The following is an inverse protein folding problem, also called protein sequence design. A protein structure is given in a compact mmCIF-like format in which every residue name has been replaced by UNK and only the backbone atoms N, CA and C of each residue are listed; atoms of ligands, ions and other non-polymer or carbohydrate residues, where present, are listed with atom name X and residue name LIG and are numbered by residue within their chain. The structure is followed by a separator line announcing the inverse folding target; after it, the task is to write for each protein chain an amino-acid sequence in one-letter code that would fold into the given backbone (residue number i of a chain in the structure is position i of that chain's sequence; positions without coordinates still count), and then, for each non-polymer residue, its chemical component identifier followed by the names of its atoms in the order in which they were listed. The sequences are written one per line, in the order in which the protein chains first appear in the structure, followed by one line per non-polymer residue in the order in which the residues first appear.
data_IF_941974193525
#
_entry.id   IF_941974193525
#
_cell.length_a   1.000
_cell.length_b   1.000
_cell.length_c   1.000
_cell.angle_alpha   90.00
_cell.angle_beta   90.00
_cell.angle_gamma   90.00
#
_symmetry.space_group_name_H-M   'P 1'
#
loop_
_entity.id
_entity.type
_entity.pdbx_description
1 polymer ?
#
# COMPACT_ATOMS: atom_id res chain seq x y z
N UNK A 1 -8.76 3.47 -22.64
CA UNK A 1 -8.71 4.26 -21.75
C UNK A 1 -8.29 5.56 -21.57
N UNK A 2 -8.95 6.59 -20.90
CA UNK A 2 -8.54 7.91 -21.24
C UNK A 2 -7.74 8.17 -20.37
N UNK A 3 -6.43 9.33 -20.58
CA UNK A 3 -5.49 10.03 -19.88
C UNK A 3 -5.80 9.98 -18.36
N UNK A 4 -6.97 10.40 -17.78
CA UNK A 4 -7.53 10.41 -16.60
C UNK A 4 -8.02 9.54 -15.60
N UNK A 5 -8.04 8.38 -17.09
CA UNK A 5 -8.40 7.16 -16.28
C UNK A 5 -7.15 6.53 -15.92
N UNK A 6 -5.86 7.06 -16.49
CA UNK A 6 -4.80 6.11 -16.31
C UNK A 6 -4.00 6.84 -14.83
N UNK A 7 -4.42 8.30 -14.72
CA UNK A 7 -3.96 9.02 -13.44
C UNK A 7 -4.82 8.41 -12.19
N UNK A 8 -6.00 7.97 -12.04
CA UNK A 8 -6.73 7.48 -11.33
C UNK A 8 -6.28 6.42 -10.77
N UNK A 9 -5.56 5.70 -11.87
CA UNK A 9 -5.49 3.87 -11.69
C UNK A 9 -4.22 4.21 -10.92
N UNK A 10 -2.99 4.83 -11.50
CA UNK A 10 -1.77 5.28 -11.05
C UNK A 10 -2.26 5.59 -9.00
N UNK A 11 -2.90 6.87 -8.87
CA UNK A 11 -3.50 7.62 -7.78
C UNK A 11 -3.57 5.99 -6.76
N UNK A 12 -4.50 5.40 -7.33
CA UNK A 12 -4.68 3.96 -6.62
C UNK A 12 -4.19 3.29 -6.08
N UNK A 13 -3.27 2.87 -6.37
CA UNK A 13 -2.26 1.92 -6.52
C UNK A 13 -0.77 2.10 -5.73
N UNK A 14 -0.34 3.74 -6.27
CA UNK A 14 0.55 4.01 -5.51
C UNK A 14 0.52 4.44 -4.40
N UNK A 15 -0.71 4.42 -3.44
CA UNK A 15 -1.05 4.27 -2.30
C UNK A 15 -0.72 2.93 -1.61
N UNK A 16 -1.52 1.78 -2.22
CA UNK A 16 -0.49 0.45 -1.81
C UNK A 16 1.08 0.65 -1.62
N UNK A 17 1.66 0.67 -2.51
CA UNK A 17 3.03 0.57 -2.50
C UNK A 17 3.70 1.70 -1.70
N UNK A 18 3.46 3.25 -1.20
CA UNK A 18 3.65 3.27 -0.34
C UNK A 18 3.00 2.93 1.41
N UNK A 19 2.01 2.22 1.07
CA UNK A 19 1.90 1.25 2.24
C UNK A 19 3.42 0.24 3.03
N UNK A 20 3.47 -0.17 1.47
CA UNK A 20 4.99 -1.46 2.24
C UNK A 20 6.01 -0.82 2.07
N UNK A 21 6.53 0.34 1.56
CA UNK A 21 7.18 1.20 1.76
C UNK A 21 7.22 1.45 3.45
N UNK A 22 6.25 2.48 3.81
CA UNK A 22 5.91 2.76 5.31
C UNK A 22 6.00 1.26 6.38
N UNK A 23 5.45 0.14 6.19
CA UNK A 23 5.65 -0.66 6.63
C UNK A 23 6.81 -1.20 6.75
N UNK A 24 7.92 -0.85 6.15
CA UNK A 24 9.60 -1.10 6.45
C UNK A 24 10.54 -0.32 6.97
N UNK A 25 9.31 0.90 7.11
CA UNK A 25 9.98 2.16 7.65
C UNK A 25 10.60 3.35 6.68
N UNK A 26 10.35 3.14 5.70
CA UNK A 26 10.44 4.09 4.65
C UNK A 26 9.28 4.91 4.30
N UNK A 27 9.50 5.98 5.29
CA UNK A 27 8.40 7.41 5.66
C UNK A 27 8.77 8.82 5.05
N UNK A 28 10.08 8.81 4.35
CA UNK A 28 10.88 9.90 3.82
C UNK A 28 10.68 10.37 2.02
N UNK A 29 11.01 11.21 1.65
CA UNK A 29 10.79 11.49 0.24
C UNK A 29 11.42 10.66 -0.58
N UNK A 30 12.46 9.15 -0.11
CA UNK A 30 12.63 8.19 -0.99
C UNK A 30 11.73 7.86 -1.68
N UNK A 31 10.18 7.48 -0.97
CA UNK A 31 9.24 6.51 -1.27
C UNK A 31 9.07 6.81 -3.39
N UNK A 32 9.12 8.02 -3.87
CA UNK A 32 9.05 7.80 -5.37
C UNK A 32 10.61 7.25 -5.73
N UNK A 33 11.33 7.36 -5.83
CA UNK A 33 12.47 6.16 -5.85
C UNK A 33 12.30 5.10 -6.37
N UNK A 34 12.12 4.41 -4.49
CA UNK A 34 11.63 2.69 -4.68
C UNK A 34 10.46 2.67 -5.74
N UNK A 35 9.42 3.53 -5.76
CA UNK A 35 8.44 2.89 -6.65
C UNK A 35 8.92 3.07 -8.24
N UNK A 36 9.78 4.20 -8.39
CA UNK A 36 10.11 3.74 -9.87
C UNK A 36 11.38 2.96 -10.56
N UNK A 37 12.02 2.77 -9.51
CA UNK A 37 12.92 1.28 -9.38
C UNK A 37 11.98 0.07 -9.51
N UNK A 38 10.78 0.22 -8.70
CA UNK A 38 9.80 -1.14 -8.62
C UNK A 38 9.14 -1.40 -9.98
N UNK A 39 8.84 -0.29 -10.57
CA UNK A 39 8.33 -0.41 -11.80
C UNK A 39 9.33 -0.67 -12.97
N UNK A 40 10.50 0.23 -12.98
CA UNK A 40 11.63 -0.79 -13.82
C UNK A 40 12.25 -2.48 -13.79
N UNK A 41 12.09 -2.90 -12.39
CA UNK A 41 12.35 -3.85 -12.48
C UNK A 41 11.30 -5.56 -12.41
N UNK A 42 9.81 -4.27 -12.62
CA UNK A 42 8.71 -5.65 -12.85
C UNK A 42 8.29 -5.85 -11.65
N UNK A 43 8.58 -5.43 -10.50
CA UNK A 43 7.99 -5.46 -8.95
C UNK A 43 6.45 -4.68 -9.31
N UNK A 44 6.09 -3.95 -9.61
CA UNK A 44 5.42 -2.77 -10.03
C UNK A 44 4.51 -2.57 -11.49
N UNK A 45 3.62 -2.85 -11.68
CA UNK A 45 2.90 -2.87 -13.15
C UNK A 45 3.44 -0.84 -13.17
N UNK A 46 2.68 -0.85 -14.63
CA UNK A 46 3.15 0.68 -14.88
C UNK A 46 1.53 1.63 -14.18
N UNK A 47 1.16 0.95 -13.52
CA UNK A 47 -0.17 1.56 -13.02
C UNK A 47 0.24 1.59 -11.39
N UNK A 48 1.41 1.45 -10.56
CA UNK A 48 1.62 1.38 -9.65
C UNK A 48 0.96 0.18 -9.29
N UNK A 49 0.02 -1.17 -9.37
CA UNK A 49 0.01 -2.67 -8.83
C UNK A 49 1.21 -2.87 -8.37
N UNK A 50 1.50 -3.23 -6.89
CA UNK A 50 2.45 -3.84 -6.32
C UNK A 50 1.83 -5.81 -6.79
N UNK A 51 2.63 -6.51 -7.89
CA UNK A 51 2.64 -7.57 -8.26
C UNK A 51 4.11 -8.58 -7.31
N UNK A 52 4.82 -7.86 -6.74
CA UNK A 52 5.60 -8.69 -6.49
C UNK A 52 6.24 -8.13 -4.77
N UNK A 53 5.58 -8.20 -4.42
CA UNK A 53 5.87 -6.90 -3.00
C UNK A 53 6.87 -7.79 -2.20
N UNK A 54 7.03 -8.89 -2.16
CA UNK A 54 8.29 -8.91 -1.19
C UNK A 54 9.91 -8.78 -2.21
N UNK A 55 9.70 -8.91 -3.25
CA UNK A 55 11.34 -8.18 -4.36
C UNK A 55 11.16 -6.26 -3.89
N UNK A 56 9.83 -6.20 -4.28
CA UNK A 56 9.45 -4.52 -4.01
C UNK A 56 10.20 -4.17 -2.95
N UNK A 57 9.58 -4.75 -1.06
CA UNK A 57 10.48 -4.27 -0.06
C UNK A 57 11.70 -4.64 -0.38
N UNK A 58 12.66 -5.53 -0.27
CA UNK A 58 13.61 -5.67 -0.48
C UNK A 58 14.85 -5.00 -1.38
N UNK A 59 14.30 -4.06 -2.39
CA UNK A 59 14.61 -3.03 -3.08
C UNK A 59 15.53 -1.78 -1.49
N UNK A 60 14.55 -1.84 -1.02
CA UNK A 60 14.69 -0.84 0.21
C UNK A 60 16.15 -1.28 1.09
N UNK A 61 16.52 -2.67 0.98
CA UNK A 61 17.74 -2.96 1.73
C UNK A 61 17.46 -3.46 3.11
N UNK A 62 15.90 -3.02 3.53
CA UNK A 62 16.07 -3.09 5.02
C UNK A 62 15.30 -4.53 5.01
N UNK A 63 15.85 -4.79 6.15
CA UNK A 63 15.56 -6.04 6.96
C UNK A 63 14.29 -5.94 7.49
N UNK A 64 13.54 -4.94 7.97
CA UNK A 64 12.24 -4.59 8.77
C UNK A 64 11.42 -5.32 8.07
N UNK A 65 11.21 -6.63 7.62
CA UNK A 65 9.96 -7.26 6.80
C UNK A 65 9.22 -7.65 8.26
N UNK A 66 9.77 -7.50 9.14
CA UNK A 66 8.77 -7.78 10.33
C UNK A 66 7.54 -6.96 10.93
N UNK A 67 7.69 -6.26 10.10
CA UNK A 67 5.79 -5.08 9.98
C UNK A 67 5.43 -5.58 8.97
N UNK A 68 5.38 -6.20 8.13
CA UNK A 68 4.92 -6.77 6.62
C UNK A 68 4.44 -7.98 7.18
N UNK A 69 3.02 -8.18 7.30
CA UNK A 69 2.84 -9.73 8.04
C UNK A 69 2.49 -10.36 6.91
N UNK A 70 3.33 -11.40 6.84
CA UNK A 70 2.81 -12.68 6.43
C UNK A 70 1.23 -13.45 6.68
N UNK A 71 0.67 -14.22 6.05
CA UNK A 71 -0.61 -14.49 6.07
C UNK A 71 -0.90 -15.36 7.56
N UNK A 72 0.37 -16.38 7.34
CA UNK A 72 1.17 -17.17 8.68
C UNK A 72 0.86 -16.74 10.17
N UNK A 73 1.40 -15.25 10.03
CA UNK A 73 1.57 -14.40 11.10
C UNK A 73 1.12 -13.69 10.98
N UNK A 74 -0.36 -13.50 10.79
CA UNK A 74 -1.54 -12.33 11.17
C UNK A 74 -1.86 -12.50 12.60
N UNK A 75 -2.17 -11.75 13.30
CA UNK A 75 -2.53 -11.81 14.71
C UNK A 75 -3.35 -10.06 14.63
N UNK A 76 -4.77 -9.95 15.26
CA UNK A 76 -5.33 -8.44 15.42
C UNK A 76 -4.37 -7.72 15.98
N UNK A 77 -3.44 -7.63 16.96
CA UNK A 77 -2.29 -7.04 17.41
C UNK A 77 -1.73 -5.94 16.45
N UNK A 78 -1.16 -6.79 15.27
CA UNK A 78 -0.64 -6.23 13.78
C UNK A 78 -0.93 -5.27 13.06
N UNK A 79 -0.19 -4.40 12.79
CA UNK A 79 -0.40 -3.19 11.81
C UNK A 79 -0.49 -3.75 10.38
N UNK A 80 -2.00 -3.65 9.37
CA UNK A 80 -2.47 -4.33 8.31
C UNK A 80 -2.33 -3.15 7.03
N UNK A 81 -2.56 -3.86 5.69
CA UNK A 81 -2.37 -2.84 4.77
C UNK A 81 -4.85 -3.01 4.26
N UNK A 82 -5.36 -1.98 4.91
CA UNK A 82 -6.37 -1.96 4.48
C UNK A 82 -7.01 -1.47 3.26
N UNK A 83 -7.72 -2.18 2.43
CA UNK A 83 -8.40 -1.61 0.78
C UNK A 83 -9.39 -1.02 1.42
N UNK A 84 -9.98 0.24 1.21
CA UNK A 84 -11.38 1.09 0.99
C UNK A 84 -11.32 1.10 -0.56
N UNK A 85 -13.08 1.19 -0.39
CA UNK A 85 -13.58 1.17 -1.99
C UNK A 85 -14.61 2.25 -1.36
N UNK A 86 -14.90 2.87 -2.17
CA UNK A 86 -16.15 4.15 -2.84
C UNK A 86 -16.08 4.29 -4.00
N UNK A 87 -17.40 4.04 -4.47
CA UNK A 87 -17.79 4.05 -6.18
C UNK A 87 -16.42 3.44 -6.99
N UNK A 88 -16.25 2.47 -6.95
CA UNK A 88 -15.00 1.35 -8.03
C UNK A 88 -13.87 1.83 -7.68
N UNK A 89 -13.39 3.19 -6.65
CA UNK A 89 -11.75 3.36 -6.39
C UNK A 89 -11.15 2.92 -4.86
N UNK A 90 -10.72 2.98 -5.59
CA UNK A 90 -9.60 1.85 -4.45
C UNK A 90 -8.59 2.56 -3.23
N UNK A 91 -8.63 2.70 -2.14
CA UNK A 91 -7.60 3.58 -1.28
C UNK A 91 -7.07 2.43 -0.09
N UNK A 92 -5.46 2.38 -0.47
CA UNK A 92 -5.00 1.44 0.69
C UNK A 92 -4.33 2.83 1.64
N UNK A 93 -4.71 2.02 2.89
CA UNK A 93 -3.81 2.74 4.33
C UNK A 93 -3.73 1.24 5.21
N UNK A 94 -2.64 1.91 6.12
CA UNK A 94 -2.23 1.03 6.87
C UNK A 94 -3.24 1.26 8.46
N UNK A 95 -3.66 0.04 8.92
CA UNK A 95 -4.80 0.42 9.99
C UNK A 95 -4.06 -0.63 11.07
N UNK A 96 -4.20 -0.34 12.53
CA UNK A 96 -3.56 -1.08 14.01
C UNK A 96 -5.21 -2.50 13.50
N UNK A 97 -4.68 -3.72 13.64
CA UNK A 97 -5.25 -5.03 13.44
C UNK A 97 -6.80 -4.94 14.18
N UNK A 98 -6.00 -4.60 15.58
CA UNK A 98 -7.45 -4.73 16.43
C UNK A 98 -8.47 -3.41 16.65
N UNK A 99 -8.34 -2.20 16.85
CA UNK A 99 -8.99 -1.23 16.59
C UNK A 99 -9.10 -0.56 15.45
N UNK A 100 -8.81 -0.85 14.14
CA UNK A 100 -9.03 -0.55 12.70
C UNK A 100 -9.21 0.77 12.58
N UNK A 101 -8.07 1.43 13.18
CA UNK A 101 -7.70 2.75 13.43
C UNK A 101 -6.70 2.74 12.37
N UNK A 102 -7.16 3.81 11.44
CA UNK A 102 -5.86 4.61 10.66
C UNK A 102 -4.55 4.79 11.31
N UNK A 103 -3.82 4.15 10.90
CA UNK A 103 -2.19 4.33 11.50
C UNK A 103 -1.68 5.35 10.12
N UNK A 104 -1.76 5.27 9.16
CA UNK A 104 -0.99 5.95 8.03
C UNK A 104 -1.86 5.67 6.50
N UNK A 105 -1.88 6.75 6.00
CA UNK A 105 -2.52 7.10 4.84
C UNK A 105 -1.42 8.42 4.26
N UNK A 106 -1.57 7.96 2.93
CA UNK A 106 -0.79 8.65 1.83
C UNK A 106 -0.98 9.92 1.35
N UNK A 107 -2.62 10.36 1.81
CA UNK A 107 -3.38 11.67 1.35
C UNK A 107 -3.71 11.91 2.66
N UNK A 108 -3.38 12.82 3.05
CA UNK A 108 -4.08 14.14 3.67
C UNK A 108 -5.40 13.81 4.42
N UNK A 109 -6.35 13.69 3.02
CA UNK A 109 -7.83 13.49 3.12
C UNK A 109 -7.93 12.88 1.75
N UNK A 110 -8.87 11.46 2.53
CA UNK A 110 -9.49 10.47 1.57
C UNK A 110 -11.14 10.09 1.69
N UNK A 111 -11.56 10.10 0.67
CA UNK A 111 -13.05 10.20 0.50
C UNK A 111 -13.73 8.70 0.14
N UNK A 112 -12.40 7.79 -0.13
CA UNK A 112 -12.56 6.55 0.37
C UNK A 112 -12.51 5.99 1.99
N UNK A 113 -11.65 6.83 2.38
CA UNK A 113 -11.22 6.48 3.84
C UNK A 113 -12.28 7.09 4.69
N UNK A 114 -13.26 8.40 4.28
CA UNK A 114 -13.75 9.08 5.43
C UNK A 114 -15.60 8.53 4.63
N UNK A 115 -15.81 7.81 4.12
CA UNK A 115 -16.76 7.57 3.44
C UNK A 115 -16.92 6.30 2.64
N UNK A 116 -15.99 5.68 2.71
CA UNK A 116 -15.75 4.18 1.97
C UNK A 116 -16.12 2.71 3.52
N UNK A 117 -15.79 1.94 2.56
CA UNK A 117 -15.90 0.31 3.20
C UNK A 117 -14.72 -0.63 3.30
N UNK A 118 -14.07 -0.82 3.96
CA UNK A 118 -13.04 -2.11 4.14
C UNK A 118 -13.54 -3.38 3.25
N UNK A 119 -13.17 -3.21 2.52
CA UNK A 119 -13.46 -4.62 1.26
C UNK A 119 -12.88 -5.96 1.72
N UNK A 120 -11.18 -5.26 2.42
CA UNK A 120 -10.27 -6.62 1.87
C UNK A 120 -9.22 -5.82 2.88
N UNK A 121 -8.23 -6.66 3.52
CA UNK A 121 -7.25 -6.47 4.04
C UNK A 121 -5.87 -7.03 3.05
N UNK A 122 -4.64 -6.76 2.91
CA UNK A 122 -3.67 -7.36 2.64
C UNK A 122 -2.36 -7.84 3.35
N UNK A 123 -2.19 -9.02 3.40
CA UNK A 123 -1.18 -9.65 4.13
C UNK A 123 -0.69 -10.15 2.79
N UNK A 124 0.97 -9.87 3.35
CA UNK A 124 1.65 -11.02 2.45
C UNK A 124 1.85 -12.37 2.09
N UNK A 125 1.17 -13.14 1.19
CA UNK A 125 1.35 -14.19 0.81
C UNK A 125 2.52 -14.99 0.79
#
# INVERSE_FOLDING_TARGET
MKLQDKFKVMANYACLACCYLEMVGITDERKPFFILEGMKQGFLTEDCTVVKPIEFIGLTGNKNYKNVIKQSEYNEDKPVIARFVKNGYNHFVIVNGRTKKVIYNSLEKSNCVDNGVIESYRVLI
#
